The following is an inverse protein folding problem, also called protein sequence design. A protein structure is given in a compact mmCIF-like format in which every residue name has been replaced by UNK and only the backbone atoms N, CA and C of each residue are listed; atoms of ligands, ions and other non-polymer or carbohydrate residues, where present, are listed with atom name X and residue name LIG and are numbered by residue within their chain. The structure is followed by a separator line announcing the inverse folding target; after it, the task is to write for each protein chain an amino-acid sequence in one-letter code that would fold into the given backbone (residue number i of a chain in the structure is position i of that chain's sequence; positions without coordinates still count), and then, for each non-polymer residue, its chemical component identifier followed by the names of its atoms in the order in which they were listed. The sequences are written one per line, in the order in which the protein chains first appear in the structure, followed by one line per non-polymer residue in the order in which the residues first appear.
data_IF_950880294377
#
_entry.id   IF_950880294377
#
_cell.length_a   1.000
_cell.length_b   1.000
_cell.length_c   1.000
_cell.angle_alpha   90.00
_cell.angle_beta   90.00
_cell.angle_gamma   90.00
#
_symmetry.space_group_name_H-M   'P 1'
#
loop_
_entity.id
_entity.type
_entity.pdbx_description
1 polymer ?
#
# COMPACT_ATOMS: atom_id res chain seq x y z
N UNK A 1 34.99 17.61 -3.44
CA UNK A 1 34.63 17.66 -4.56
C UNK A 1 34.42 17.14 -5.80
N UNK A 2 35.29 16.41 -5.84
CA UNK A 2 35.03 14.74 -7.46
C UNK A 2 34.78 13.89 -6.56
N UNK A 3 33.55 13.73 -5.81
CA UNK A 3 33.17 12.47 -5.29
C UNK A 3 32.21 12.39 -5.64
N UNK A 4 31.56 13.17 -5.65
CA UNK A 4 29.84 13.35 -6.60
C UNK A 4 29.85 13.28 -8.15
N UNK A 5 30.76 13.24 -8.47
CA UNK A 5 31.03 12.91 -10.11
C UNK A 5 30.96 11.91 -10.59
N UNK A 6 31.60 10.96 -9.29
CA UNK A 6 32.20 9.35 -10.16
C UNK A 6 30.97 8.58 -9.24
N UNK A 7 30.08 8.34 -8.67
CA UNK A 7 29.18 7.98 -8.07
C UNK A 7 27.47 7.65 -9.23
N UNK A 8 27.92 8.96 -9.60
CA UNK A 8 26.76 8.45 -11.20
C UNK A 8 25.21 8.90 -10.40
N UNK A 9 25.08 9.76 -9.34
CA UNK A 9 23.69 9.82 -8.92
C UNK A 9 23.11 11.10 -9.51
N UNK A 10 21.87 10.73 -10.33
CA UNK A 10 20.78 11.45 -11.05
C UNK A 10 19.83 11.35 -10.15
N UNK A 11 19.26 12.84 -10.67
CA UNK A 11 17.90 12.91 -10.07
C UNK A 11 17.22 12.90 -11.53
N UNK A 12 16.38 11.99 -11.65
CA UNK A 12 15.86 11.92 -12.89
C UNK A 12 14.48 12.05 -12.46
N UNK A 13 14.51 13.45 -13.44
CA UNK A 13 12.04 13.97 -13.34
C UNK A 13 11.82 13.20 -14.44
N UNK A 14 10.46 12.81 -14.72
CA UNK A 14 9.67 11.89 -15.28
C UNK A 14 10.10 11.48 -16.77
N UNK A 15 10.24 12.60 -17.48
CA UNK A 15 10.78 13.22 -18.94
C UNK A 15 12.28 12.52 -19.54
N UNK A 16 12.51 11.65 -19.78
CA UNK A 16 13.97 11.27 -20.23
C UNK A 16 14.13 12.56 -21.30
N UNK A 17 15.17 13.58 -21.47
CA UNK A 17 15.78 14.67 -21.96
C UNK A 17 15.83 13.78 -23.64
N UNK A 18 15.65 14.58 -24.29
CA UNK A 18 16.06 14.08 -26.21
C UNK A 18 17.13 14.74 -26.65
N UNK A 19 17.90 14.03 -26.89
CA UNK A 19 19.55 14.71 -27.18
C UNK A 19 20.57 14.05 -26.63
N UNK A 20 21.67 14.81 -26.34
CA UNK A 20 22.95 14.44 -25.36
C UNK A 20 22.72 15.09 -24.28
N UNK A 21 22.57 14.59 -22.71
CA UNK A 21 21.88 14.92 -21.50
C UNK A 21 23.90 15.85 -21.20
N UNK A 22 23.00 17.52 -21.10
CA UNK A 22 24.48 17.94 -20.62
C UNK A 22 23.84 18.01 -19.02
N UNK A 23 24.71 17.85 -18.41
CA UNK A 23 24.75 17.95 -17.02
C UNK A 23 25.02 19.21 -15.92
N UNK A 24 23.38 19.31 -15.30
CA UNK A 24 23.79 20.51 -14.56
C UNK A 24 23.74 20.33 -13.01
N UNK A 25 24.82 20.96 -12.40
CA UNK A 25 24.86 20.76 -11.06
C UNK A 25 23.79 21.93 -10.13
N UNK A 26 22.89 21.29 -9.30
CA UNK A 26 22.40 22.36 -8.37
C UNK A 26 22.91 22.04 -7.12
N UNK A 27 22.44 22.85 -6.34
CA UNK A 27 22.81 23.26 -4.55
C UNK A 27 21.71 22.69 -4.06
N UNK A 28 21.97 21.47 -3.28
CA UNK A 28 20.53 20.72 -2.77
C UNK A 28 20.81 20.46 -1.52
N UNK A 29 20.19 20.79 -0.29
CA UNK A 29 20.36 19.78 0.81
C UNK A 29 19.53 18.66 0.71
N UNK A 30 20.26 17.74 1.35
CA UNK A 30 19.73 16.16 1.25
C UNK A 30 19.53 15.70 2.68
N UNK A 31 18.64 15.53 3.40
CA UNK A 31 18.13 15.34 4.72
C UNK A 31 17.52 13.61 4.76
N UNK A 32 18.44 13.07 5.45
CA UNK A 32 17.98 11.76 5.53
C UNK A 32 16.69 11.29 6.61
N UNK A 33 15.74 10.86 5.86
CA UNK A 33 14.34 11.01 6.84
C UNK A 33 13.65 9.26 7.06
N UNK A 34 12.94 9.45 7.61
CA UNK A 34 12.53 7.93 8.11
C UNK A 34 10.94 8.39 7.84
N UNK A 35 10.21 7.97 7.22
CA UNK A 35 8.89 7.67 7.26
C UNK A 35 7.93 6.66 7.08
N UNK A 36 6.71 6.58 7.54
CA UNK A 36 5.88 5.70 7.97
C UNK A 36 5.75 5.10 6.12
N UNK A 37 5.57 3.82 6.21
CA UNK A 37 5.06 3.39 4.74
C UNK A 37 3.79 3.15 4.74
N UNK A 38 2.94 4.28 3.87
CA UNK A 38 1.83 4.34 3.82
C UNK A 38 1.06 2.54 3.45
N UNK A 39 0.29 2.16 4.21
CA UNK A 39 0.30 0.72 4.16
C UNK A 39 -1.57 1.10 3.26
N UNK A 40 -1.41 0.38 1.89
CA UNK A 40 -2.31 -0.13 1.42
C UNK A 40 -3.47 -0.58 2.41
N UNK A 41 -4.43 0.25 2.27
CA UNK A 41 -5.86 -0.37 3.04
C UNK A 41 -6.06 -2.01 3.00
N UNK A 42 -5.64 -3.01 3.47
CA UNK A 42 -5.41 -4.39 2.92
C UNK A 42 -7.20 -4.67 3.08
N UNK A 43 -7.91 -4.37 2.88
CA UNK A 43 -9.15 -4.56 3.03
C UNK A 43 -10.17 -3.10 2.23
N UNK A 44 -10.56 -3.41 1.51
CA UNK A 44 -11.82 -2.71 1.19
C UNK A 44 -12.52 -2.44 1.82
N UNK A 45 -13.88 -1.48 2.03
CA UNK A 45 -14.95 -1.19 2.38
C UNK A 45 -15.72 -2.81 2.47
N UNK A 46 -15.91 -3.21 1.22
CA UNK A 46 -16.79 -4.04 0.89
C UNK A 46 -16.26 -5.75 1.46
N UNK A 47 -14.92 -5.82 1.55
CA UNK A 47 -14.34 -7.30 1.73
C UNK A 47 -14.60 -7.07 3.36
N UNK A 48 -14.02 -5.82 3.93
CA UNK A 48 -14.10 -5.61 5.12
C UNK A 48 -16.03 -5.87 5.90
N UNK A 49 -16.93 -5.42 4.96
CA UNK A 49 -18.15 -6.32 5.35
C UNK A 49 -18.21 -7.63 5.32
N UNK A 50 -17.87 -8.21 3.90
CA UNK A 50 -18.77 -9.03 3.90
C UNK A 50 -17.48 -10.28 5.23
N UNK A 51 -16.04 -10.05 5.72
CA UNK A 51 -15.30 -10.88 6.53
C UNK A 51 -16.06 -10.37 7.86
N UNK A 52 -16.51 -9.52 8.28
CA UNK A 52 -17.28 -9.20 9.69
C UNK A 52 -18.58 -10.07 9.59
N UNK A 53 -19.83 -10.01 8.50
CA UNK A 53 -20.40 -11.03 8.22
C UNK A 53 -20.06 -12.22 8.39
N UNK A 54 -18.88 -12.87 8.11
CA UNK A 54 -18.70 -14.02 7.77
C UNK A 54 -18.22 -14.89 9.17
N UNK A 55 -18.02 -13.87 10.20
CA UNK A 55 -17.22 -13.41 11.48
C UNK A 55 -18.39 -13.62 12.22
N UNK A 56 -19.61 -13.14 12.00
CA UNK A 56 -20.67 -13.34 12.29
C UNK A 56 -21.79 -14.68 12.33
N UNK A 57 -20.69 -15.43 12.01
CA UNK A 57 -21.23 -16.20 11.29
C UNK A 57 -22.51 -16.80 9.73
N UNK A 58 -22.38 -15.29 9.24
CA UNK A 58 -23.15 -15.96 8.19
C UNK A 58 -22.35 -15.95 6.80
N UNK A 59 -22.41 -17.06 6.55
CA UNK A 59 -21.43 -17.49 5.51
C UNK A 59 -22.10 -17.57 4.09
N UNK A 60 -23.22 -17.75 3.67
CA UNK A 60 -24.10 -18.16 2.75
C UNK A 60 -23.94 -16.75 1.47
N UNK A 61 -23.53 -16.89 0.53
CA UNK A 61 -23.01 -15.83 -0.31
C UNK A 61 -24.76 -14.85 -0.72
N UNK A 62 -25.55 -15.91 -1.00
CA UNK A 62 -26.85 -15.10 -1.14
C UNK A 62 -27.58 -14.59 -0.04
N UNK A 63 -27.44 -15.17 1.04
CA UNK A 63 -27.43 -14.52 2.33
C UNK A 63 -27.28 -12.88 2.53
N UNK A 64 -26.26 -12.92 2.20
CA UNK A 64 -24.79 -11.72 2.48
C UNK A 64 -25.04 -10.74 1.27
N UNK A 65 -25.52 -11.31 0.24
CA UNK A 65 -25.85 -10.55 -0.69
C UNK A 65 -27.14 -9.63 -0.56
N UNK A 66 -27.90 -10.62 -0.04
CA UNK A 66 -29.73 -9.63 0.09
C UNK A 66 -29.32 -8.54 1.71
N UNK A 67 -28.33 -8.84 2.48
CA UNK A 67 -28.00 -8.22 3.54
C UNK A 67 -27.58 -7.09 3.41
N UNK A 68 -26.36 -6.73 2.35
CA UNK A 68 -25.46 -5.84 2.25
C UNK A 68 -26.05 -5.05 1.03
N UNK A 69 -26.74 -5.65 -0.05
CA UNK A 69 -27.65 -5.07 -0.90
C UNK A 69 -26.56 -5.35 -2.38
N UNK A 70 -25.70 -6.09 -1.82
CA UNK A 70 -24.20 -6.31 -2.96
C UNK A 70 -24.90 -7.13 -4.00
N UNK A 71 -24.60 -7.15 -5.30
CA UNK A 71 -24.91 -8.29 -6.34
C UNK A 71 -23.84 -9.82 -5.73
N UNK A 72 -24.51 -10.98 -5.57
CA UNK A 72 -23.79 -12.04 -5.30
C UNK A 72 -22.50 -12.34 -6.23
N UNK A 73 -22.68 -12.11 -7.63
CA UNK A 73 -21.52 -12.18 -8.08
C UNK A 73 -20.31 -11.13 -7.37
N UNK A 74 -21.10 -10.43 -6.68
CA UNK A 74 -19.34 -9.72 -6.13
C UNK A 74 -19.10 -10.11 -4.85
N UNK A 75 -19.82 -11.13 -3.86
CA UNK A 75 -19.62 -11.51 -2.69
C UNK A 75 -18.54 -13.14 -2.78
N UNK A 76 -19.13 -13.53 -3.92
CA UNK A 76 -18.49 -14.94 -4.34
C UNK A 76 -16.88 -14.66 -4.88
N UNK A 77 -16.80 -13.03 -5.79
CA UNK A 77 -15.53 -12.74 -5.85
C UNK A 77 -14.86 -12.66 -4.78
N UNK A 78 -15.54 -11.84 -4.11
CA UNK A 78 -14.52 -11.47 -2.52
C UNK A 78 -14.42 -12.71 -1.52
N UNK A 79 -15.36 -13.41 -1.29
CA UNK A 79 -14.96 -14.97 -0.69
C UNK A 79 -13.69 -15.57 -1.69
N UNK A 80 -13.60 -15.76 -3.15
CA UNK A 80 -12.81 -16.30 -3.38
C UNK A 80 -11.26 -15.90 -3.29
N UNK A 81 -11.15 -14.35 -3.07
CA UNK A 81 -10.59 -13.29 -2.61
C UNK A 81 -10.05 -13.51 -1.54
N UNK A 82 -10.57 -13.85 -0.42
CA UNK A 82 -10.46 -14.14 0.25
C UNK A 82 -9.79 -15.21 0.96
N UNK A 83 -10.32 -16.38 0.53
CA UNK A 83 -9.78 -17.69 0.30
C UNK A 83 -7.90 -17.82 -0.40
N UNK A 84 -8.00 -17.02 -1.68
CA UNK A 84 -6.61 -17.10 -2.16
C UNK A 84 -5.40 -16.25 -1.00
N UNK A 85 -6.18 -15.04 -0.68
CA UNK A 85 -4.99 -14.47 -0.14
C UNK A 85 -4.72 -14.90 1.69
N UNK A 86 -5.81 -15.83 1.99
CA UNK A 86 -5.50 -16.99 3.24
C UNK A 86 -6.22 -15.99 4.53
N UNK A 87 -7.34 -15.16 4.07
CA UNK A 87 -8.09 -14.77 5.21
C UNK A 87 -9.20 -15.29 5.33
N UNK A 88 -9.71 -16.17 4.61
CA UNK A 88 -10.95 -17.29 4.91
C UNK A 88 -10.32 -18.64 4.71
N UNK A 89 -10.69 -19.59 5.45
CA UNK A 89 -10.48 -21.01 5.55
C UNK A 89 -10.86 -21.22 3.84
N UNK A 90 -10.58 -22.45 3.20
CA UNK A 90 -10.91 -23.20 2.51
C UNK A 90 -11.85 -23.45 2.37
N UNK A 91 -12.82 -23.16 3.20
CA UNK A 91 -14.00 -23.64 2.75
C UNK A 91 -15.22 -22.59 3.03
N UNK A 92 -14.40 -21.14 3.10
CA UNK A 92 -14.95 -20.01 3.36
C UNK A 92 -15.91 -19.78 4.04
N UNK A 93 -16.06 -20.38 4.85
CA UNK A 93 -16.90 -20.47 6.28
C UNK A 93 -16.54 -19.90 7.78
N UNK A 94 -15.00 -19.59 7.92
CA UNK A 94 -14.52 -18.92 8.93
C UNK A 94 -13.42 -17.92 8.74
N UNK A 95 -13.24 -16.90 9.24
CA UNK A 95 -11.95 -16.55 8.78
C UNK A 95 -11.00 -16.99 9.71
N UNK A 96 -9.68 -16.89 9.11
CA UNK A 96 -8.43 -17.22 9.28
C UNK A 96 -7.76 -16.35 10.64
N UNK A 97 -6.88 -16.38 11.14
CA UNK A 97 -5.83 -15.89 12.35
C UNK A 97 -5.24 -14.48 11.48
N UNK A 98 -4.93 -14.43 10.48
CA UNK A 98 -4.61 -13.64 9.94
C UNK A 98 -5.80 -12.46 9.27
N UNK A 99 -7.28 -13.48 8.93
CA UNK A 99 -8.51 -12.47 8.63
C UNK A 99 -8.92 -12.13 9.58
N UNK A 100 -8.76 -12.37 11.06
CA UNK A 100 -9.66 -11.41 12.25
C UNK A 100 -8.24 -10.55 12.59
N UNK A 101 -6.92 -11.00 12.25
CA UNK A 101 -5.82 -9.65 12.57
C UNK A 101 -6.35 -8.50 11.88
N UNK A 102 -6.97 -8.95 10.35
CA UNK A 102 -6.68 -7.81 9.20
C UNK A 102 -8.12 -7.34 9.36
N UNK A 103 -9.26 -7.60 9.88
CA UNK A 103 -10.68 -6.76 10.59
C UNK A 103 -10.12 -6.25 11.23
N UNK A 104 -9.67 -6.80 12.47
CA UNK A 104 -9.84 -6.00 13.41
C UNK A 104 -8.85 -4.93 13.65
N UNK A 105 -8.17 -4.25 12.18
CA UNK A 105 -7.25 -3.28 12.17
C UNK A 105 -5.87 -3.59 13.16
N UNK A 106 -5.32 -4.50 13.63
CA UNK A 106 -4.49 -4.81 14.07
C UNK A 106 -3.66 -4.86 13.29
N UNK A 107 -3.70 -3.89 12.47
CA UNK A 107 -2.19 -4.08 11.59
C UNK A 107 -0.93 -4.73 12.13
N UNK A 108 -0.42 -5.56 12.12
CA UNK A 108 0.77 -6.04 12.78
C UNK A 108 1.28 -4.85 12.91
N UNK A 109 1.89 -4.25 14.08
CA UNK A 109 3.05 -3.29 14.32
C UNK A 109 4.07 -3.64 13.75
N UNK A 110 4.14 -3.86 12.30
CA UNK A 110 5.68 -3.38 11.74
C UNK A 110 5.50 -1.89 12.29
N UNK A 111 6.45 -1.60 12.91
CA UNK A 111 6.62 0.00 12.43
C UNK A 111 7.97 -0.15 11.96
N UNK A 112 7.47 -0.28 10.52
CA UNK A 112 7.97 -0.43 8.86
C UNK A 112 8.14 1.43 8.12
N UNK A 113 9.13 1.64 9.23
CA UNK A 113 9.93 2.88 8.57
C UNK A 113 11.12 2.75 7.82
N UNK A 114 10.13 3.20 7.04
CA UNK A 114 11.63 3.23 5.87
C UNK A 114 12.80 4.48 5.72
N UNK A 115 13.74 4.54 5.52
CA UNK A 115 14.69 5.06 5.33
C UNK A 115 14.84 5.83 3.65
N UNK A 116 14.70 6.97 3.38
CA UNK A 116 14.58 7.65 2.22
C UNK A 116 15.11 9.13 2.53
N UNK A 117 15.17 9.70 1.33
CA UNK A 117 15.94 10.96 1.31
C UNK A 117 14.75 11.92 0.92
N UNK A 118 14.56 13.15 1.73
CA UNK A 118 13.92 14.70 1.27
C UNK A 118 14.98 15.49 0.29
N UNK A 119 14.91 16.40 -0.71
CA UNK A 119 16.00 16.91 -1.16
C UNK A 119 15.29 18.65 -1.01
N UNK A 120 16.14 19.20 -0.96
CA UNK A 120 15.64 20.47 -0.91
C UNK A 120 16.48 21.24 -1.43
N UNK A 121 16.30 22.27 -1.68
CA UNK A 121 17.04 23.03 -2.86
C UNK A 121 17.15 24.62 -1.99
N UNK A 122 18.40 24.48 -2.09
CA UNK A 122 19.83 25.20 -1.08
C UNK A 122 19.39 26.71 -1.81
N UNK A 123 18.95 27.08 -2.56
CA UNK A 123 18.57 28.71 -2.61
C UNK A 123 17.06 29.33 -3.02
N UNK A 124 15.80 28.19 -3.05
CA UNK A 124 14.73 28.41 -2.68
C UNK A 124 14.38 28.01 -1.53
N UNK A 125 14.89 26.87 -1.06
CA UNK A 125 14.69 26.34 0.46
C UNK A 125 13.43 25.55 -0.05
N UNK A 126 13.06 25.55 -0.85
CA UNK A 126 11.49 24.58 -1.58
C UNK A 126 12.15 22.73 -0.91
N UNK A 127 11.20 21.91 -0.76
CA UNK A 127 11.30 20.38 -1.07
C UNK A 127 10.60 20.09 -2.43
N UNK A 128 11.74 18.83 -3.40
CA UNK A 128 11.21 18.48 -4.02
C UNK A 128 11.01 17.02 -3.83
N UNK A 129 9.43 16.84 -4.19
CA UNK A 129 8.70 15.41 -4.28
C UNK A 129 9.36 14.37 -4.78
#
# INVERSE_FOLDING_TARGET
MAAFAETGTYLQFAEKPRGEPKPLLWPVLVHRVLYPEAKEAQLNLFQRAVLGLIRAQLTQAEAIAELTGLHVNLIKLILAQGVSNGWLTDSARGLTEKGEQLLDGESVEDDNLKAGYLFQDAISGQFWP
#
